data_IF_005995469714
#
_entry.id   IF_005995469714
#
_cell.length_a   1.000
_cell.length_b   1.000
_cell.length_c   1.000
_cell.angle_alpha   90.00
_cell.angle_beta   90.00
_cell.angle_gamma   90.00
#
_symmetry.space_group_name_H-M   'P 1'
#
loop_
_entity.id
_entity.type
_entity.pdbx_description
1 polymer ?
#
# COMPACT_ATOMS: atom_id res chain seq x y z
N UNK A 1 1.25 6.28 17.19
CA UNK A 1 2.28 6.02 16.38
C UNK A 1 2.55 6.51 15.20
N UNK A 2 4.02 6.57 14.82
CA UNK A 2 4.70 7.83 14.04
C UNK A 2 4.52 7.55 12.48
N UNK A 3 3.91 8.34 11.77
CA UNK A 3 4.08 8.56 10.22
C UNK A 3 5.23 8.30 9.71
N UNK A 4 5.03 7.12 8.75
CA UNK A 4 6.49 6.97 8.09
C UNK A 4 6.10 7.28 6.32
N UNK A 5 7.40 7.55 6.01
CA UNK A 5 7.21 7.55 4.36
C UNK A 5 7.49 6.18 3.86
N UNK A 6 6.98 6.12 2.65
CA UNK A 6 7.13 4.67 1.83
C UNK A 6 7.94 5.20 0.60
N UNK A 7 8.69 3.57 0.78
CA UNK A 7 9.90 4.00 -0.47
C UNK A 7 9.42 3.79 -1.69
N UNK A 8 9.04 3.98 -2.66
CA UNK A 8 8.66 3.09 -4.15
C UNK A 8 9.61 3.08 -4.94
N UNK A 9 9.88 2.18 -5.60
CA UNK A 9 11.15 1.88 -6.56
C UNK A 9 10.20 1.09 -7.77
N UNK A 10 11.08 1.58 -8.49
CA UNK A 10 10.10 0.78 -10.15
C UNK A 10 10.60 -0.79 -10.34
N UNK A 11 9.89 -1.67 -9.88
CA UNK A 11 10.09 -3.08 -10.52
C UNK A 11 9.45 -3.42 -11.68
N UNK A 12 9.93 -3.71 -13.00
CA UNK A 12 9.38 -4.03 -13.56
C UNK A 12 8.28 -2.58 -14.32
N UNK A 13 7.23 -3.32 -14.48
CA UNK A 13 6.12 -1.60 -15.07
C UNK A 13 5.55 -1.01 -13.76
N UNK A 14 5.64 -1.56 -12.67
CA UNK A 14 4.82 -1.42 -11.22
C UNK A 14 6.01 -0.38 -10.54
N UNK A 15 5.40 0.59 -9.78
CA UNK A 15 6.21 1.45 -8.43
C UNK A 15 5.65 0.45 -6.97
N UNK A 16 6.40 0.33 -6.42
CA UNK A 16 6.43 -1.44 -5.40
C UNK A 16 7.02 -0.43 -4.06
N UNK A 17 5.97 -0.53 -3.12
CA UNK A 17 6.58 0.12 -1.24
C UNK A 17 6.18 -1.51 -0.98
N UNK A 18 7.21 -1.90 0.05
CA UNK A 18 6.88 -2.81 1.09
C UNK A 18 7.09 -2.51 2.29
N UNK A 19 6.28 -2.75 3.45
CA UNK A 19 6.43 -2.86 4.76
C UNK A 19 5.52 -3.59 5.33
N UNK A 20 6.12 -3.57 6.83
CA UNK A 20 5.02 -4.36 7.90
C UNK A 20 4.20 -3.05 8.84
N UNK A 21 2.85 -3.61 8.88
CA UNK A 21 2.40 -3.39 9.68
C UNK A 21 1.55 -3.85 10.78
N UNK A 22 1.25 -3.81 11.75
CA UNK A 22 1.04 -4.11 13.11
C UNK A 22 -0.44 -3.99 13.66
N UNK A 23 -1.02 -3.08 13.07
CA UNK A 23 -2.22 -2.46 13.48
C UNK A 23 -2.65 -1.79 12.34
N UNK A 24 -4.28 -1.67 12.01
CA UNK A 24 -5.05 -0.78 11.66
C UNK A 24 -4.16 0.33 10.69
N UNK A 25 -4.24 1.06 9.56
CA UNK A 25 -3.21 2.23 9.00
C UNK A 25 -4.05 2.93 7.60
N UNK A 26 -3.77 4.22 7.96
CA UNK A 26 -4.08 5.08 6.62
C UNK A 26 -3.05 5.23 6.10
N UNK A 27 -3.08 4.90 4.86
CA UNK A 27 -2.28 5.17 3.24
C UNK A 27 -2.57 6.05 2.58
N UNK A 28 -1.70 7.14 2.65
CA UNK A 28 -1.94 8.44 1.65
C UNK A 28 -0.91 8.31 0.33
N UNK A 29 -1.52 8.38 -0.78
CA UNK A 29 -0.83 8.33 -1.88
C UNK A 29 -0.69 9.69 -2.78
N UNK A 30 0.50 10.10 -3.55
CA UNK A 30 0.30 11.35 -4.46
C UNK A 30 1.07 10.54 -5.45
N UNK A 31 0.46 10.59 -7.06
CA UNK A 31 0.61 9.79 -8.37
C UNK A 31 0.86 10.95 -9.14
N UNK A 32 1.57 11.01 -9.84
CA UNK A 32 1.55 11.64 -11.69
C UNK A 32 0.64 11.08 -12.42
N UNK A 33 -0.21 10.25 -12.07
CA UNK A 33 -1.29 10.39 -12.67
C UNK A 33 -2.45 9.14 -12.21
N UNK A 34 -3.82 9.07 -12.20
CA UNK A 34 -4.66 7.82 -12.07
C UNK A 34 -4.27 6.58 -12.73
N UNK A 35 -4.73 5.64 -12.36
CA UNK A 35 -4.47 4.33 -12.82
C UNK A 35 -4.33 3.55 -11.53
N UNK A 36 -4.02 1.74 -12.52
CA UNK A 36 -3.74 0.25 -11.72
C UNK A 36 -3.31 0.42 -10.39
N UNK A 37 -4.12 0.25 -8.87
CA UNK A 37 -3.10 0.19 -7.27
C UNK A 37 -4.16 -0.97 -6.76
N UNK A 38 -3.00 -1.47 -6.56
CA UNK A 38 -3.17 -2.83 -5.94
C UNK A 38 -2.29 -3.32 -4.34
N UNK A 39 -2.87 -3.70 -3.48
CA UNK A 39 -2.01 -4.34 -2.00
C UNK A 39 -2.10 -5.87 -2.46
N UNK A 40 -0.94 -6.24 -1.75
CA UNK A 40 -0.50 -7.49 -1.59
C UNK A 40 -0.38 -7.76 -0.31
N UNK A 41 -0.50 -9.09 -0.11
CA UNK A 41 0.07 -9.06 1.66
C UNK A 41 0.60 -10.69 1.78
N UNK A 42 0.95 -10.89 2.89
CA UNK A 42 2.09 -12.29 3.26
C UNK A 42 1.86 -12.01 4.50
N UNK A 43 1.57 -13.37 5.32
CA UNK A 43 1.14 -14.19 6.64
C UNK A 43 2.66 -14.08 7.19
N UNK A 44 4.10 -14.63 6.43
CA UNK A 44 5.30 -14.71 6.84
C UNK A 44 6.68 -14.23 6.25
N UNK A 45 7.90 -14.52 6.62
CA UNK A 45 9.08 -13.69 6.36
C UNK A 45 9.14 -14.16 4.95
N UNK A 46 8.81 -15.40 4.97
CA UNK A 46 9.19 -16.33 3.55
C UNK A 46 7.90 -16.71 2.98
N UNK A 47 7.05 -15.73 3.02
CA UNK A 47 5.74 -16.37 2.29
C UNK A 47 5.74 -15.49 0.72
N UNK A 48 4.49 -15.88 0.31
CA UNK A 48 4.24 -15.55 -1.32
C UNK A 48 3.66 -14.22 -1.46
N UNK A 49 3.52 -13.35 -1.59
CA UNK A 49 2.81 -12.19 -1.50
C UNK A 49 1.28 -12.28 -2.29
N UNK A 50 0.54 -12.57 -1.67
CA UNK A 50 -1.48 -12.36 -2.58
C UNK A 50 -1.76 -11.66 -2.59
N UNK A 51 -2.76 -11.53 -3.73
CA UNK A 51 -3.77 -10.27 -3.88
C UNK A 51 -4.09 -9.90 -2.90
N UNK A 52 -4.87 -8.62 -2.23
CA UNK A 52 -5.88 -8.23 -0.60
C UNK A 52 -7.05 -7.54 -1.70
N UNK A 53 -8.32 -8.32 -1.71
CA UNK A 53 -9.43 -7.70 -2.15
C UNK A 53 -9.41 -6.29 -1.80
N UNK A 54 -9.52 -5.38 -2.76
CA UNK A 54 -10.00 -3.55 -2.48
C UNK A 54 -11.12 -3.48 -2.89
N UNK A 55 -11.89 -2.33 -2.01
CA UNK A 55 -13.04 -1.96 -2.87
C UNK A 55 -12.58 -1.48 -4.09
N UNK A 56 -14.07 -1.63 -4.81
CA UNK A 56 -13.85 -1.38 -6.32
C UNK A 56 -13.49 -0.10 -7.15
N UNK A 57 -13.51 1.37 -6.36
CA UNK A 57 -12.89 2.68 -6.35
C UNK A 57 -11.60 2.69 -6.53
N UNK A 58 -11.19 1.56 -5.89
CA UNK A 58 -9.64 1.10 -5.26
C UNK A 58 -8.43 0.93 -6.48
N UNK A 59 -9.18 -0.23 -7.17
CA UNK A 59 -8.39 -0.45 -8.28
C UNK A 59 -7.86 0.30 -9.74
N UNK A 60 -8.62 1.39 -9.49
CA UNK A 60 -8.10 2.07 -10.74
C UNK A 60 -8.87 3.64 -10.26
N UNK A 61 -8.09 4.25 -8.98
CA UNK A 61 -8.24 5.93 -8.52
C UNK A 61 -7.73 6.40 -9.34
N UNK A 62 -7.72 8.03 -9.23
CA UNK A 62 -7.23 8.72 -9.40
C UNK A 62 -6.10 9.26 -9.18
N UNK A 63 -5.60 10.37 -8.82
CA UNK A 63 -3.79 10.71 -8.45
C UNK A 63 -3.63 10.62 -7.14
N UNK A 64 -4.96 10.82 -6.23
CA UNK A 64 -4.81 10.81 -4.88
C UNK A 64 -5.28 9.16 -4.50
N UNK A 65 -5.01 8.65 -3.13
CA UNK A 65 -5.21 7.68 -2.47
C UNK A 65 -5.13 8.09 -0.94
N UNK A 66 -6.01 8.19 -0.24
CA UNK A 66 -6.60 8.65 0.80
C UNK A 66 -7.52 7.62 1.54
N UNK A 67 -6.94 6.49 2.48
CA UNK A 67 -7.52 5.75 2.26
C UNK A 67 -7.36 4.77 4.33
N UNK A 68 -8.34 4.47 4.89
CA UNK A 68 -7.77 3.49 5.90
C UNK A 68 -8.53 1.98 5.70
N UNK A 69 -7.55 1.06 6.01
CA UNK A 69 -7.36 -0.28 6.28
C UNK A 69 -7.40 -1.07 7.14
N UNK A 70 -8.39 -1.42 7.34
CA UNK A 70 -8.33 -2.33 9.25
C UNK A 70 -8.13 -3.96 8.50
N UNK A 71 -7.48 -4.64 9.40
CA UNK A 71 -6.52 -5.81 10.15
C UNK A 71 -5.98 -6.45 10.84
N UNK A 72 -6.76 -5.45 12.07
CA UNK A 72 -6.60 -5.79 13.76
C UNK A 72 -5.25 -5.55 14.12
N UNK A 73 -5.12 -6.24 14.91
CA UNK A 73 -3.30 -6.31 15.57
C UNK A 73 -2.51 -7.07 15.18
N UNK A 74 -2.55 -8.10 14.23
CA UNK A 74 -1.48 -8.79 13.73
C UNK A 74 -0.89 -8.13 12.63
N UNK A 75 0.72 -8.16 12.83
CA UNK A 75 1.53 -8.23 11.92
C UNK A 75 1.62 -8.20 10.84
N UNK A 76 1.40 -7.82 9.36
CA UNK A 76 1.21 -8.01 8.04
C UNK A 76 2.40 -7.72 7.24
N UNK A 77 3.06 -8.58 6.28
CA UNK A 77 3.92 -7.70 5.40
C UNK A 77 2.93 -7.21 4.44
N UNK A 78 2.95 -6.56 3.96
CA UNK A 78 2.25 -5.58 2.82
C UNK A 78 3.01 -5.39 1.92
N UNK A 79 2.63 -5.29 0.40
CA UNK A 79 3.57 -4.57 -0.44
C UNK A 79 2.45 -4.07 -1.65
N UNK A 80 2.72 -2.83 -1.66
CA UNK A 80 1.92 -1.57 -2.18
C UNK A 80 2.25 -1.18 -4.08
N UNK A 81 1.06 -1.53 -4.49
CA UNK A 81 1.57 -1.42 -6.00
C UNK A 81 1.20 -0.39 -6.79
N UNK A 82 1.49 0.39 -7.12
CA UNK A 82 0.62 1.34 -8.44
C UNK A 82 1.20 1.33 -10.23
N UNK A 83 0.49 1.23 -10.68
CA UNK A 83 1.24 1.49 -12.23
C UNK A 83 1.00 3.00 -12.61
N UNK A 84 1.40 3.81 -11.68
CA UNK A 84 1.70 5.21 -12.14
C UNK A 84 2.47 5.41 -10.84
N UNK A 85 3.59 6.20 -11.33
CA UNK A 85 4.58 6.88 -10.45
C UNK A 85 3.86 7.57 -9.11
N UNK A 86 4.59 7.15 -8.17
CA UNK A 86 4.34 7.72 -7.09
C UNK A 86 5.05 8.94 -6.52
N UNK A 87 4.95 10.07 -6.31
CA UNK A 87 5.47 11.35 -5.76
C UNK A 87 6.13 11.32 -4.39
N UNK A 88 4.52 10.79 -4.10
CA UNK A 88 4.49 11.08 -2.00
C UNK A 88 4.10 9.62 -1.73
N UNK A 89 4.18 8.72 -0.79
CA UNK A 89 3.59 7.88 0.07
C UNK A 89 3.68 8.02 1.46
N UNK A 90 2.86 8.11 2.18
CA UNK A 90 2.94 7.79 3.55
C UNK A 90 1.79 6.71 4.40
N UNK A 91 2.37 5.89 5.38
CA UNK A 91 1.40 5.49 6.15
C UNK A 91 1.59 5.76 7.75
N UNK A 92 0.59 5.79 8.21
CA UNK A 92 0.42 5.58 9.46
C UNK A 92 -0.67 4.97 10.17
N UNK A 93 0.24 4.21 11.09
CA UNK A 93 -0.93 2.45 12.28
C UNK A 93 -1.33 3.51 13.10
N UNK A 94 -2.72 2.84 13.75
CA UNK A 94 -3.84 3.19 14.32
C UNK A 94 -3.09 2.93 15.78
N UNK A 95 -3.55 3.43 17.09
CA UNK A 95 -2.88 2.54 18.58
C UNK A 95 -3.82 1.95 19.30
#
# INVERSE_FOLDING_TARGET
MALRNLNFTLQGDRYVAEETVNADYALHLERKAGGGFYILQRSSDDGMFVSCPLPAGLYNPGQFIDWCFGHGVYPMHIRIESMTEVTKGTIREAE
#
